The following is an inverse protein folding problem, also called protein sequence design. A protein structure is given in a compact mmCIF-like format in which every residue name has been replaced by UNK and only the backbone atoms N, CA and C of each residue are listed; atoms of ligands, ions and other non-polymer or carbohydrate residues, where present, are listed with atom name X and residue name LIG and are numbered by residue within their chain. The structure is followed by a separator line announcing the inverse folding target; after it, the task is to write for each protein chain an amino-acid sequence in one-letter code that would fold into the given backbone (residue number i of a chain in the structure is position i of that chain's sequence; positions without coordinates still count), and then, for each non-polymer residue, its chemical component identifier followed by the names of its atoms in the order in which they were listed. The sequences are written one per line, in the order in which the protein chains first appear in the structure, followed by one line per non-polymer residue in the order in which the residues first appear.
data_IF_147126093337
#
_entry.id   IF_147126093337
#
_cell.length_a   1.000
_cell.length_b   1.000
_cell.length_c   1.000
_cell.angle_alpha   90.00
_cell.angle_beta   90.00
_cell.angle_gamma   90.00
#
_symmetry.space_group_name_H-M   'P 1'
#
loop_
_entity.id
_entity.type
_entity.pdbx_description
1 polymer ?
#
# COMPACT_ATOMS: atom_id res chain seq x y z
N UNK A 1 -6.52 -0.71 -1.74
CA UNK A 1 -5.39 0.67 -1.00
C UNK A 1 -4.02 0.31 -0.16
N UNK A 2 -3.53 0.68 0.42
CA UNK A 2 -2.24 -0.04 0.59
C UNK A 2 -1.82 0.45 1.97
N UNK A 3 -1.20 -0.24 3.13
CA UNK A 3 -0.71 -0.10 4.47
C UNK A 3 -1.84 0.37 5.30
N UNK A 4 -2.95 0.20 5.01
CA UNK A 4 -3.77 0.49 6.09
C UNK A 4 -4.04 2.26 6.82
N UNK A 5 -4.05 2.26 5.60
CA UNK A 5 -3.80 4.15 5.38
C UNK A 5 -5.19 5.01 5.69
N UNK A 6 -4.99 5.41 6.48
CA UNK A 6 -6.27 6.03 7.22
C UNK A 6 -7.37 6.48 6.56
N UNK A 7 -8.45 6.65 6.45
CA UNK A 7 -10.00 6.86 5.31
C UNK A 7 -10.43 7.93 5.90
N UNK A 8 -11.06 7.98 7.18
CA UNK A 8 -12.41 8.45 8.20
C UNK A 8 -11.91 10.21 8.02
N UNK A 9 -10.85 10.01 8.11
CA UNK A 9 -10.35 11.80 8.08
C UNK A 9 -9.97 12.23 7.25
N UNK A 10 -10.36 11.38 5.93
CA UNK A 10 -9.58 11.99 4.01
C UNK A 10 -10.72 11.17 3.23
N UNK A 11 -11.84 11.53 4.12
CA UNK A 11 -12.97 10.18 3.10
C UNK A 11 -13.16 11.38 1.54
N UNK A 12 -12.96 12.97 1.57
CA UNK A 12 -13.43 13.78 0.57
C UNK A 12 -12.11 13.48 -0.57
N UNK A 13 -10.52 13.14 -0.20
CA UNK A 13 -9.69 12.95 -1.10
C UNK A 13 -9.85 11.77 -1.18
N UNK A 14 -9.57 10.68 -0.45
CA UNK A 14 -9.46 9.17 -1.00
C UNK A 14 -10.78 8.43 -1.04
N UNK A 15 -11.69 8.44 -0.20
CA UNK A 15 -13.17 8.47 -0.02
C UNK A 15 -13.05 6.77 0.58
N UNK A 16 -14.15 6.16 1.01
CA UNK A 16 -14.22 5.20 1.84
C UNK A 16 -14.33 4.12 1.75
N UNK A 17 -14.53 3.73 0.49
CA UNK A 17 -14.57 2.27 -0.23
C UNK A 17 -13.30 1.59 0.07
N UNK A 18 -13.10 0.38 0.55
CA UNK A 18 -11.94 -0.47 0.25
C UNK A 18 -12.91 -1.81 0.01
N UNK A 19 -12.40 -2.40 -0.89
CA UNK A 19 -12.83 -4.01 -0.65
C UNK A 19 -11.46 -4.79 -0.83
N UNK A 20 -10.17 -4.28 -0.71
CA UNK A 20 -9.13 -5.08 -0.48
C UNK A 20 -8.00 -3.94 -0.03
N UNK A 21 -7.26 -4.31 0.71
CA UNK A 21 -6.56 -3.35 1.40
C UNK A 21 -5.12 -4.15 1.94
N UNK A 22 -3.92 -3.45 2.12
CA UNK A 22 -2.68 -4.44 2.75
C UNK A 22 -1.93 -3.95 3.18
N UNK A 23 -1.28 -4.86 4.57
CA UNK A 23 -0.75 -4.32 5.41
C UNK A 23 0.43 -5.13 5.44
N UNK A 24 1.84 -4.31 5.60
CA UNK A 24 2.56 -4.65 5.92
C UNK A 24 2.91 -5.07 7.12
N UNK A 25 3.73 -5.46 7.75
CA UNK A 25 3.95 -5.95 9.15
C UNK A 25 4.40 -5.01 9.91
N UNK A 26 5.32 -3.80 9.57
CA UNK A 26 5.98 -2.51 9.70
C UNK A 26 4.75 -1.74 9.68
N UNK A 27 3.66 -1.46 9.48
CA UNK A 27 2.56 -1.18 9.69
C UNK A 27 2.30 -0.92 11.16
N UNK A 28 2.11 -2.25 11.86
CA UNK A 28 1.81 -2.59 13.23
C UNK A 28 2.77 -1.80 14.26
N UNK A 29 4.29 -1.52 14.15
CA UNK A 29 5.21 -0.86 15.21
C UNK A 29 5.09 0.25 14.40
N UNK A 30 5.26 0.92 13.17
CA UNK A 30 5.34 2.37 12.72
C UNK A 30 3.55 3.06 13.00
N UNK A 31 3.03 3.08 13.13
CA UNK A 31 1.25 3.85 13.03
C UNK A 31 0.74 2.72 14.86
N UNK A 32 0.99 2.44 15.21
CA UNK A 32 0.00 1.85 16.41
C UNK A 32 1.04 1.18 17.27
N UNK A 33 2.68 1.48 17.53
CA UNK A 33 3.03 1.74 18.95
C UNK A 33 3.46 -0.11 18.99
N UNK A 34 3.50 -0.67 17.97
CA UNK A 34 3.96 -2.77 18.19
C UNK A 34 2.90 -3.30 19.11
N UNK A 35 1.17 -2.46 19.33
CA UNK A 35 0.53 -2.92 19.77
C UNK A 35 0.69 -3.32 21.38
N UNK A 36 1.92 -2.56 21.87
CA UNK A 36 2.24 -2.32 23.21
C UNK A 36 1.43 -2.18 24.38
N UNK A 37 0.17 -0.93 24.12
CA UNK A 37 -0.57 -0.35 24.92
C UNK A 37 -1.79 -0.60 24.19
N UNK A 38 -2.62 -0.24 25.16
CA UNK A 38 -4.13 -1.68 25.07
C UNK A 38 -4.75 -0.10 24.06
N UNK A 39 -4.38 1.37 24.16
CA UNK A 39 -4.96 2.16 23.78
C UNK A 39 -4.30 2.02 21.69
N UNK A 40 -3.25 1.54 21.58
CA UNK A 40 -2.74 1.38 20.19
C UNK A 40 -3.58 0.24 19.64
N UNK A 41 -4.39 -0.78 20.82
CA UNK A 41 -4.32 -1.96 20.06
C UNK A 41 -5.98 -1.76 19.89
N UNK A 42 -6.62 -0.67 21.06
CA UNK A 42 -8.39 -0.03 20.64
C UNK A 42 -7.71 0.55 18.86
N UNK A 43 -7.03 1.43 18.54
CA UNK A 43 -7.10 1.95 17.56
C UNK A 43 -6.90 1.40 15.98
N UNK A 44 -6.41 0.40 16.46
CA UNK A 44 -5.77 -1.09 15.46
C UNK A 44 -7.18 -1.53 15.27
N UNK A 45 -7.72 -1.75 16.28
CA UNK A 45 -9.10 -2.82 16.02
C UNK A 45 -10.27 -1.97 15.13
N UNK A 46 -9.92 -0.32 15.93
CA UNK A 46 -10.79 0.62 15.23
C UNK A 46 -10.92 0.78 13.77
N UNK A 47 -9.05 0.67 13.11
CA UNK A 47 -9.02 1.17 11.75
C UNK A 47 -9.18 -0.61 10.89
N UNK A 48 -9.46 -1.76 11.94
CA UNK A 48 -10.16 -2.75 10.99
C UNK A 48 -11.17 -2.53 10.82
N UNK A 49 -12.27 -2.42 11.84
CA UNK A 49 -13.13 -2.32 12.29
C UNK A 49 -13.71 -1.65 10.71
N UNK A 50 -13.58 -0.84 10.16
CA UNK A 50 -14.08 0.00 9.10
C UNK A 50 -13.79 -0.34 7.65
N UNK A 51 -12.61 -1.42 7.87
CA UNK A 51 -12.67 -2.09 6.72
C UNK A 51 -14.22 -3.50 5.82
N UNK A 52 -14.74 -3.59 7.19
CA UNK A 52 -15.85 -4.63 6.86
C UNK A 52 -15.98 -5.23 5.43
N UNK A 53 -16.05 -6.91 5.18
CA UNK A 53 -16.42 -7.47 3.86
C UNK A 53 -15.24 -6.94 3.47
N UNK A 54 -14.37 -6.82 3.57
CA UNK A 54 -12.84 -6.25 3.21
C UNK A 54 -11.67 -7.56 2.78
N UNK A 55 -11.01 -7.43 1.78
CA UNK A 55 -9.80 -7.96 2.14
C UNK A 55 -9.04 -7.81 2.97
N UNK A 56 -8.27 -8.17 3.99
CA UNK A 56 -6.89 -7.95 4.43
C UNK A 56 -5.37 -8.57 4.15
N UNK A 57 -4.85 -8.38 2.80
CA UNK A 57 -3.69 -9.30 2.86
C UNK A 57 -2.36 -8.68 3.28
N UNK A 58 -1.80 -10.11 4.01
CA UNK A 58 -0.87 -9.43 4.70
C UNK A 58 0.01 -10.51 4.13
N UNK A 59 1.14 -9.28 4.00
CA UNK A 59 2.36 -10.03 3.15
C UNK A 59 3.66 -10.68 4.49
N UNK A 60 3.15 -11.66 5.22
CA UNK A 60 3.92 -11.95 6.31
C UNK A 60 5.51 -12.46 6.66
N UNK A 61 5.19 -13.29 5.30
CA UNK A 61 6.93 -13.56 5.28
C UNK A 61 7.79 -12.85 4.42
N UNK A 62 7.51 -11.26 4.30
CA UNK A 62 8.62 -10.83 3.19
C UNK A 62 9.61 -9.68 4.12
N UNK A 63 9.40 -9.59 5.41
CA UNK A 63 10.23 -9.29 6.44
C UNK A 63 10.34 -10.36 7.85
N UNK A 64 11.58 -10.32 7.74
CA UNK A 64 12.33 -11.07 8.78
C UNK A 64 11.78 -10.95 10.59
N UNK A 65 11.11 -11.88 11.10
CA UNK A 65 9.99 -11.26 12.45
C UNK A 65 8.66 -10.60 11.97
N UNK A 66 8.23 -10.32 10.84
CA UNK A 66 7.03 -9.90 10.50
C UNK A 66 5.82 -11.25 11.08
N UNK A 67 6.14 -12.83 11.58
CA UNK A 67 5.37 -13.63 11.18
C UNK A 67 4.51 -13.77 12.92
N UNK A 68 5.55 -12.98 13.89
CA UNK A 68 5.23 -12.68 15.21
C UNK A 68 3.79 -11.51 14.92
N UNK A 69 4.41 -10.65 14.44
CA UNK A 69 3.43 -9.47 14.90
C UNK A 69 1.89 -9.97 14.05
N UNK A 70 2.37 -10.49 12.80
CA UNK A 70 0.96 -11.17 12.01
C UNK A 70 0.01 -12.32 13.18
N UNK A 71 0.56 -12.78 13.70
CA UNK A 71 0.26 -13.80 14.80
C UNK A 71 -0.76 -13.13 16.01
N UNK A 72 -0.57 -11.88 16.24
CA UNK A 72 -0.88 -10.59 17.14
C UNK A 72 -2.08 -10.25 16.63
N UNK A 73 -2.00 -9.81 15.35
CA UNK A 73 -2.55 -9.38 14.18
C UNK A 73 -4.24 -10.04 14.02
N UNK A 74 -3.89 -11.65 14.19
CA UNK A 74 -4.94 -12.18 13.82
C UNK A 74 -5.31 -12.56 15.31
N UNK A 75 -4.80 -12.96 15.94
CA UNK A 75 -5.40 -12.99 17.75
C UNK A 75 -6.24 -11.85 17.91
N UNK A 76 -6.06 -10.67 17.57
CA UNK A 76 -7.21 -9.01 17.66
C UNK A 76 -8.81 -9.39 16.90
N UNK A 77 -8.11 -10.13 15.19
CA UNK A 77 -9.10 -9.75 14.28
C UNK A 77 -10.32 -11.11 15.26
N UNK A 78 -9.89 -12.32 15.84
CA UNK A 78 -10.62 -13.57 16.52
C UNK A 78 -11.12 -12.60 17.27
N UNK A 79 -10.43 -12.38 18.48
CA UNK A 79 -10.85 -11.87 19.88
C UNK A 79 -12.04 -10.96 19.55
N UNK A 80 -12.11 -9.94 18.36
CA UNK A 80 -13.06 -8.68 18.48
C UNK A 80 -13.79 -9.18 17.17
N UNK A 81 -14.01 -10.74 16.76
CA UNK A 81 -14.94 -10.95 15.94
C UNK A 81 -15.24 -9.80 14.78
N UNK A 82 -13.89 -9.61 14.19
CA UNK A 82 -13.66 -8.46 12.70
C UNK A 82 -14.44 -9.45 11.82
N UNK A 83 -15.36 -8.81 10.67
CA UNK A 83 -15.55 -9.11 9.41
C UNK A 83 -14.89 -8.74 8.57
N UNK A 84 -13.65 -9.23 8.73
CA UNK A 84 -12.58 -8.95 7.43
C UNK A 84 -12.02 -10.52 7.03
N UNK A 85 -11.96 -10.76 5.48
CA UNK A 85 -11.21 -11.71 5.26
C UNK A 85 -9.50 -11.69 5.10
N UNK A 86 -9.20 -12.24 5.88
CA UNK A 86 -7.06 -12.01 5.80
C UNK A 86 -6.89 -13.15 4.28
N UNK A 87 -5.88 -12.60 4.05
CA UNK A 87 -5.24 -13.32 2.93
C UNK A 87 -3.48 -13.04 2.63
N UNK A 88 -2.77 -14.40 2.68
CA UNK A 88 -1.23 -14.55 2.92
C UNK A 88 -1.05 -14.78 1.98
N UNK A 89 -0.02 -13.65 1.27
CA UNK A 89 0.64 -14.27 -0.10
C UNK A 89 2.13 -14.92 0.39
N UNK A 90 2.36 -15.75 -0.74
CA UNK A 90 3.32 -16.57 -0.70
C UNK A 90 4.44 -15.64 -1.72
N UNK A 91 5.59 -15.89 -0.58
CA UNK A 91 6.87 -15.31 -1.64
C UNK A 91 6.97 -15.51 -2.83
N UNK A 92 6.95 -16.47 -3.63
CA UNK A 92 6.26 -16.87 -5.17
C UNK A 92 6.06 -16.22 -5.69
N UNK A 93 5.05 -15.22 -5.20
CA UNK A 93 3.89 -14.19 -5.77
C UNK A 93 5.12 -12.84 -6.29
N UNK A 94 5.65 -12.70 -4.88
CA UNK A 94 5.81 -11.10 -5.27
C UNK A 94 7.47 -11.40 -5.44
N UNK A 95 7.88 -12.58 -6.20
CA UNK A 95 9.35 -13.38 -7.09
C UNK A 95 8.58 -13.13 -8.41
N UNK A 96 7.43 -13.50 -8.75
CA UNK A 96 7.02 -13.47 -10.03
C UNK A 96 6.84 -12.05 -10.46
N UNK A 97 6.17 -11.15 -9.49
CA UNK A 97 5.98 -9.49 -9.73
C UNK A 97 7.13 -8.98 -10.03
N UNK A 98 8.26 -9.08 -9.32
CA UNK A 98 9.46 -8.44 -9.54
C UNK A 98 9.94 -9.26 -10.85
N UNK A 99 10.14 -10.39 -11.32
CA UNK A 99 10.67 -11.20 -12.78
C UNK A 99 9.54 -10.16 -13.38
N UNK A 100 8.04 -10.38 -13.90
CA UNK A 100 7.74 -9.85 -14.57
C UNK A 100 8.64 -8.22 -14.73
N UNK A 101 8.26 -7.13 -14.38
CA UNK A 101 9.11 -6.16 -14.29
C UNK A 101 10.50 -6.09 -14.88
N UNK A 102 11.48 -6.73 -14.05
CA UNK A 102 12.69 -7.16 -15.10
C UNK A 102 13.16 -7.70 -16.18
N UNK A 103 12.14 -8.88 -16.69
CA UNK A 103 12.01 -9.05 -18.12
C UNK A 103 11.71 -7.94 -18.80
N UNK A 104 10.61 -6.78 -18.76
CA UNK A 104 10.32 -5.58 -19.26
C UNK A 104 11.36 -4.72 -19.55
N UNK A 105 12.56 -5.17 -18.98
CA UNK A 105 13.92 -3.95 -18.53
C UNK A 105 13.73 -2.98 -17.61
N UNK A 106 12.74 -3.14 -16.92
CA UNK A 106 12.18 -2.11 -15.69
C UNK A 106 13.05 -3.32 -14.45
N UNK A 107 14.60 -1.97 -13.80
CA UNK A 107 15.06 -2.50 -12.72
C UNK A 107 14.80 -2.33 -11.94
N UNK A 108 13.78 -2.98 -11.42
CA UNK A 108 13.15 -2.38 -9.70
C UNK A 108 13.70 -3.49 -8.68
N UNK A 109 14.73 -3.48 -7.64
CA UNK A 109 15.20 -4.52 -6.68
C UNK A 109 14.12 -4.80 -6.28
N UNK A 110 13.46 -3.82 -5.73
CA UNK A 110 11.64 -4.41 -4.79
C UNK A 110 10.87 -3.63 -4.89
N UNK A 111 9.70 -4.22 -5.53
CA UNK A 111 8.49 -3.20 -6.29
C UNK A 111 8.12 -2.68 -4.84
N UNK A 112 7.16 -1.49 -4.90
CA UNK A 112 6.62 -1.05 -4.22
C UNK A 112 5.33 -1.63 -3.70
N UNK A 113 4.88 -1.27 -2.85
CA UNK A 113 3.65 -1.95 -2.83
C UNK A 113 1.99 -1.81 -3.69
N UNK A 114 2.18 -0.75 -3.91
CA UNK A 114 1.42 0.48 -4.71
C UNK A 114 1.57 -0.44 -6.26
N UNK A 115 3.10 -0.74 -6.78
CA UNK A 115 3.29 -1.08 -8.14
C UNK A 115 3.09 -2.47 -8.06
N UNK A 116 2.80 -3.60 -6.99
CA UNK A 116 2.59 -4.72 -6.36
C UNK A 116 1.16 -4.71 -6.65
N UNK A 117 0.55 -3.80 -6.22
CA UNK A 117 -1.03 -3.93 -6.19
C UNK A 117 -1.49 -3.55 -7.99
N UNK A 118 -1.23 -2.64 -8.54
CA UNK A 118 -1.57 -2.33 -9.86
C UNK A 118 -1.33 -3.75 -10.67
N UNK A 119 0.30 -4.35 -10.09
CA UNK A 119 0.20 -5.88 -11.38
C UNK A 119 -0.93 -6.89 -11.13
N UNK A 120 -1.03 -6.99 -9.89
CA UNK A 120 -2.13 -7.70 -9.20
C UNK A 120 -3.47 -7.38 -9.87
N UNK A 121 -3.92 -5.82 -9.83
CA UNK A 121 -5.17 -5.99 -10.59
C UNK A 121 -5.61 -6.14 -12.15
N UNK A 122 -4.07 -5.82 -12.77
CA UNK A 122 -4.20 -6.34 -13.87
C UNK A 122 -4.92 -7.96 -14.65
N UNK A 123 -5.01 -8.89 -13.52
CA UNK A 123 -5.79 -10.31 -13.72
C UNK A 123 -7.24 -9.80 -12.84
N UNK A 124 -7.56 -9.47 -12.44
CA UNK A 124 -9.02 -9.01 -12.14
C UNK A 124 -9.85 -7.98 -12.45
N UNK A 125 -9.25 -7.02 -13.05
CA UNK A 125 -9.73 -5.54 -13.38
C UNK A 125 -9.57 -4.94 -15.03
N UNK A 126 -11.41 -5.22 -15.89
CA UNK A 126 -11.01 -4.77 -17.22
C UNK A 126 -10.35 -2.99 -17.35
N UNK A 127 -10.51 -2.61 -15.82
CA UNK A 127 -9.95 -1.28 -16.28
C UNK A 127 -9.51 -0.58 -14.65
N UNK A 128 -8.11 0.01 -14.86
CA UNK A 128 -7.39 0.56 -13.89
C UNK A 128 -7.58 2.05 -13.39
N UNK A 129 -8.28 2.71 -12.48
CA UNK A 129 -8.09 3.90 -12.32
C UNK A 129 -6.87 3.96 -11.15
N UNK A 130 -5.55 4.87 -11.08
CA UNK A 130 -4.53 4.87 -10.25
C UNK A 130 -4.74 6.11 -9.43
N UNK A 131 -5.01 6.44 -8.30
CA UNK A 131 -4.55 7.62 -7.71
C UNK A 131 -3.64 7.59 -6.68
N UNK A 132 -3.07 8.48 -5.70
CA UNK A 132 -1.92 8.47 -5.06
C UNK A 132 -0.70 8.46 -5.30
N UNK A 133 -0.19 7.71 -6.69
CA UNK A 133 0.97 7.37 -6.77
C UNK A 133 1.47 8.68 -7.50
N UNK A 134 2.47 9.51 -6.60
CA UNK A 134 3.25 10.85 -6.83
C UNK A 134 4.22 10.88 -5.94
N UNK A 135 5.84 10.31 -6.45
CA UNK A 135 6.76 9.72 -5.18
C UNK A 135 7.70 10.79 -5.83
N UNK A 136 7.23 12.08 -5.47
CA UNK A 136 7.70 13.60 -5.75
C UNK A 136 7.94 14.63 -4.09
N UNK A 137 8.75 15.12 -4.17
CA UNK A 137 8.06 16.03 -2.96
C UNK A 137 7.53 17.50 -3.41
N UNK A 138 7.34 17.77 -4.72
CA UNK A 138 6.51 18.46 -5.13
C UNK A 138 5.62 18.49 -6.58
N UNK A 139 4.34 19.08 -6.86
CA UNK A 139 3.68 18.89 -7.27
C UNK A 139 4.30 19.34 -8.87
N UNK A 140 3.05 19.39 -10.28
CA UNK A 140 3.38 19.99 -10.96
C UNK A 140 3.93 21.15 -11.49
N UNK A 141 3.54 21.96 -10.15
CA UNK A 141 3.31 23.63 -10.14
C UNK A 141 3.90 23.89 -8.75
N UNK A 142 4.93 23.01 -8.82
CA UNK A 142 6.13 23.24 -7.72
C UNK A 142 5.60 23.53 -5.77
N UNK A 143 4.79 23.01 -5.79
CA UNK A 143 3.95 23.24 -4.89
C UNK A 143 5.05 22.10 -3.86
N UNK A 144 5.09 22.12 -2.89
CA UNK A 144 5.64 21.09 -1.72
C UNK A 144 4.44 20.13 -1.42
N UNK A 145 5.03 18.61 -1.79
CA UNK A 145 3.62 17.64 -1.39
C UNK A 145 3.77 16.88 -0.35
N UNK A 146 3.10 16.79 0.47
CA UNK A 146 3.89 15.46 1.91
C UNK A 146 3.79 14.23 0.86
N UNK A 147 5.07 12.97 1.32
CA UNK A 147 5.07 12.01 1.25
C UNK A 147 3.48 10.69 1.58
N UNK A 148 3.17 10.75 2.36
CA UNK A 148 1.66 10.21 2.51
C UNK A 148 0.97 11.31 2.71
N UNK A 149 -0.26 11.59 2.09
CA UNK A 149 -1.59 11.94 2.08
C UNK A 149 -2.09 12.23 3.81
N UNK A 150 -1.46 11.39 4.89
CA UNK A 150 -2.07 11.39 6.26
C UNK A 150 -1.02 11.83 7.23
N UNK A 151 0.43 12.05 7.19
CA UNK A 151 1.52 11.97 8.02
C UNK A 151 2.33 12.93 7.61
N UNK A 152 3.25 13.13 8.30
CA UNK A 152 4.83 14.37 8.00
C UNK A 152 6.23 12.95 7.80
N UNK A 153 5.73 11.73 7.41
CA UNK A 153 6.60 10.84 7.16
C UNK A 153 7.14 11.31 6.06
N UNK A 154 8.61 11.61 5.76
CA UNK A 154 9.68 12.27 4.78
C UNK A 154 10.41 10.99 4.17
N UNK A 155 10.25 10.22 2.56
CA UNK A 155 10.96 9.39 2.20
C UNK A 155 12.08 10.60 1.31
N UNK A 156 13.18 9.63 1.03
CA UNK A 156 14.28 9.92 0.16
C UNK A 156 14.24 9.69 -0.76
N UNK A 157 13.20 9.82 -1.89
CA UNK A 157 12.93 9.42 -3.36
C UNK A 157 14.16 9.04 -4.32
N UNK A 158 14.93 9.96 -4.15
CA UNK A 158 16.08 9.94 -4.99
C UNK A 158 17.65 9.59 -4.50
N UNK A 159 17.50 9.10 -3.30
CA UNK A 159 18.47 7.98 -2.30
C UNK A 159 18.33 6.68 -3.04
N UNK A 160 19.66 5.86 -3.07
CA UNK A 160 20.24 4.38 -3.80
C UNK A 160 19.80 3.61 -2.70
N UNK A 161 19.82 3.84 -1.35
CA UNK A 161 19.92 3.33 0.05
C UNK A 161 18.70 2.54 0.10
N UNK A 162 17.03 2.77 -0.14
CA UNK A 162 16.39 2.64 -0.27
C UNK A 162 16.09 1.67 -1.24
N UNK A 163 14.89 0.54 -0.76
CA UNK A 163 14.91 -1.07 -1.24
C UNK A 163 13.64 -0.61 -3.09
N UNK A 164 13.18 0.62 -2.79
CA UNK A 164 12.30 1.20 -3.72
C UNK A 164 13.23 2.18 -4.78
N UNK A 165 12.84 2.23 -6.22
CA UNK A 165 12.85 2.67 -7.09
C UNK A 165 11.67 3.66 -7.44
N UNK A 166 10.57 4.16 -6.77
CA UNK A 166 9.60 4.71 -7.04
C UNK A 166 9.41 5.92 -8.13
N UNK A 167 10.49 6.78 -8.14
CA UNK A 167 10.55 7.25 -10.01
C UNK A 167 10.56 7.10 -10.70
N UNK A 168 11.00 5.77 -10.70
CA UNK A 168 11.22 4.89 -12.33
C UNK A 168 9.80 4.02 -12.38
N UNK A 169 9.30 3.93 -10.88
CA UNK A 169 7.84 2.76 -11.07
C UNK A 169 6.81 4.11 -11.34
N UNK A 170 6.98 5.31 -11.24
CA UNK A 170 6.02 6.32 -11.42
C UNK A 170 6.73 6.90 -12.66
N UNK A 171 7.60 6.99 -13.71
CA UNK A 171 7.96 6.86 -15.03
C UNK A 171 7.15 5.81 -15.83
N UNK A 172 7.38 4.32 -15.12
CA UNK A 172 7.01 3.49 -15.52
C UNK A 172 5.37 3.32 -16.01
N UNK A 173 4.87 3.60 -14.84
CA UNK A 173 3.10 3.49 -14.87
C UNK A 173 2.75 4.99 -15.77
N UNK A 174 3.20 5.85 -15.96
CA UNK A 174 3.24 7.35 -16.59
C UNK A 174 3.16 6.46 -18.14
N UNK A 175 4.06 6.18 -18.57
CA UNK A 175 4.01 5.53 -19.99
C UNK A 175 3.21 4.47 -20.31
N UNK A 176 2.75 3.93 -18.83
CA UNK A 176 1.52 2.84 -19.33
C UNK A 176 0.27 3.26 -19.17
N UNK A 177 -0.25 4.57 -19.22
CA UNK A 177 -1.36 5.33 -18.88
C UNK A 177 -0.76 6.29 -20.06
N UNK A 178 0.30 6.13 -20.65
CA UNK A 178 0.01 7.18 -22.11
C UNK A 178 -0.28 6.36 -23.11
N UNK A 179 -0.01 5.01 -22.97
CA UNK A 179 -0.73 3.78 -24.12
C UNK A 179 -2.02 3.07 -23.57
N UNK A 180 -2.66 3.75 -22.58
CA UNK A 180 -3.86 3.21 -22.07
C UNK A 180 -4.26 2.39 -21.69
N UNK A 181 -3.18 1.92 -21.30
CA UNK A 181 -3.31 0.69 -20.10
C UNK A 181 -4.17 0.84 -18.41
N UNK A 182 -3.82 1.81 -18.37
CA UNK A 182 -4.30 2.30 -17.02
C UNK A 182 -4.48 3.62 -17.36
N UNK A 183 -5.47 4.55 -16.10
CA UNK A 183 -5.74 6.12 -15.76
C UNK A 183 -4.91 6.60 -14.91
N UNK A 184 -3.70 7.25 -14.80
CA UNK A 184 -3.15 7.35 -13.61
C UNK A 184 -3.49 9.44 -13.34
N UNK A 185 -4.55 9.40 -12.44
CA UNK A 185 -4.65 10.23 -11.90
C UNK A 185 -3.80 11.24 -10.78
N UNK A 186 -3.04 12.27 -11.16
CA UNK A 186 -2.10 13.03 -10.73
C UNK A 186 -2.76 14.44 -10.29
N UNK A 187 -4.09 14.46 -10.21
CA UNK A 187 -4.75 16.36 -9.92
C UNK A 187 -5.57 16.09 -9.38
N UNK A 188 -7.09 16.99 -9.01
CA UNK A 188 -7.67 17.28 -8.79
C UNK A 188 -8.69 15.90 -9.60
N UNK A 189 -9.48 15.11 -8.46
CA UNK A 189 -10.82 14.73 -9.25
C UNK A 189 -11.97 15.63 -10.24
N UNK A 190 -12.39 15.44 -10.85
CA UNK A 190 -13.49 16.23 -11.49
C UNK A 190 -14.84 15.58 -10.87
#
# INVERSE_FOLDING_TARGET
RCNLAPLVEYADDVGLKSDFVTMNPSVVQRAFGSLRSETDREKFVDRLAVLNDSVLWIPAFMVKGGEKHVEYVNELILKNRLNIQTAYPSLRLIHAVRGYWLTNKIYIKRPSTGLLMYTLSTRFCDEIHLYGYWPFPKDSKGTPVKYHYYDNLKYRYFSNAGPHRMPLEFKTLKSLHDKGALKLTTGKCV
#
